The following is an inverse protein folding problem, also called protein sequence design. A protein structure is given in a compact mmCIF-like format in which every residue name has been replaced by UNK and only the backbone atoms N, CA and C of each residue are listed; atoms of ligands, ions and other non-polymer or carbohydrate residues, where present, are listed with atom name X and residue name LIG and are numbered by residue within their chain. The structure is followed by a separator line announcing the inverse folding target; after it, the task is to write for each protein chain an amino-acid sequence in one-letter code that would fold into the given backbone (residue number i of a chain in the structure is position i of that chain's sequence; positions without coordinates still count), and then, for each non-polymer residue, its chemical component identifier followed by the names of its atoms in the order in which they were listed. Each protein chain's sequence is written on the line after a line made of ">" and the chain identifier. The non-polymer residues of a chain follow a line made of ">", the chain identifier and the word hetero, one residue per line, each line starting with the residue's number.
data_IF_027527730675
#
_entry.id   IF_027527730675
#
_cell.length_a   1.000
_cell.length_b   1.000
_cell.length_c   1.000
_cell.angle_alpha   90.00
_cell.angle_beta   90.00
_cell.angle_gamma   90.00
#
_symmetry.space_group_name_H-M   'P 1'
#
loop_
_entity.id
_entity.type
_entity.pdbx_description
1 polymer ?
#
# COMPACT_ATOMS: atom_id res chain seq x y z
N UNK A 1 -24.45 32.98 -26.42
CA UNK A 1 -24.38 31.60 -25.48
C UNK A 1 -22.79 31.21 -25.55
N UNK A 2 -22.30 31.61 -24.50
CA UNK A 2 -20.95 31.46 -23.92
C UNK A 2 -21.49 30.28 -23.24
N UNK A 3 -20.77 28.87 -23.89
CA UNK A 3 -20.55 27.85 -22.83
C UNK A 3 -18.69 27.80 -22.72
N UNK A 4 -18.35 28.61 -21.80
CA UNK A 4 -16.92 28.03 -20.49
C UNK A 4 -17.02 27.00 -20.54
N UNK A 5 -16.45 25.94 -21.39
CA UNK A 5 -15.71 24.65 -20.56
C UNK A 5 -14.83 25.22 -19.52
N UNK A 6 -15.00 25.27 -18.45
CA UNK A 6 -14.04 25.33 -17.22
C UNK A 6 -13.34 24.04 -17.11
N UNK A 7 -12.49 23.82 -17.84
CA UNK A 7 -11.40 22.76 -17.85
C UNK A 7 -10.52 22.59 -15.92
N UNK A 8 -11.81 21.72 -15.58
CA UNK A 8 -11.57 21.11 -14.00
C UNK A 8 -9.60 20.29 -14.13
N UNK A 9 -9.41 21.10 -14.04
CA UNK A 9 -7.58 20.19 -13.81
C UNK A 9 -8.00 19.24 -12.33
N UNK A 10 -8.46 18.56 -12.10
CA UNK A 10 -8.76 17.55 -11.00
C UNK A 10 -8.10 16.49 -11.78
N UNK A 11 -7.01 16.27 -11.74
CA UNK A 11 -6.06 15.25 -11.63
C UNK A 11 -6.82 14.09 -11.48
N UNK A 12 -7.18 13.00 -12.12
CA UNK A 12 -7.59 11.71 -12.06
C UNK A 12 -6.97 11.41 -11.24
N UNK A 13 -6.80 10.75 -9.70
CA UNK A 13 -5.78 9.76 -9.29
C UNK A 13 -6.62 8.70 -9.82
N UNK A 14 -5.79 8.28 -10.92
CA UNK A 14 -6.18 6.86 -11.83
C UNK A 14 -6.07 5.90 -10.40
N UNK A 15 -7.08 5.34 -9.79
CA UNK A 15 -6.47 4.17 -8.58
C UNK A 15 -5.97 2.90 -9.02
N UNK A 16 -5.26 3.26 -8.84
CA UNK A 16 -4.26 1.79 -8.89
C UNK A 16 -4.64 0.66 -8.35
N UNK A 17 -5.00 -0.71 -8.92
CA UNK A 17 -5.56 -1.82 -8.31
C UNK A 17 -4.45 -2.65 -8.47
N UNK A 18 -4.61 -3.28 -6.89
CA UNK A 18 -3.60 -4.85 -7.37
C UNK A 18 -4.79 -5.72 -7.88
N UNK A 19 -4.85 -6.46 -8.86
CA UNK A 19 -5.60 -7.42 -9.66
C UNK A 19 -5.98 -8.32 -8.72
N UNK A 20 -7.56 -8.87 -9.29
CA UNK A 20 -8.29 -9.52 -7.76
C UNK A 20 -7.65 -10.88 -7.85
N UNK A 21 -7.09 -11.43 -8.62
CA UNK A 21 -6.32 -12.96 -8.76
C UNK A 21 -4.81 -13.04 -7.99
N UNK A 22 -4.41 -11.77 -7.46
CA UNK A 22 -3.42 -11.55 -6.88
C UNK A 22 -3.52 -10.83 -5.45
N UNK A 23 -4.98 -10.77 -5.22
CA UNK A 23 -5.12 -9.88 -3.90
C UNK A 23 -4.94 -10.89 -2.78
N UNK A 24 -5.42 -11.97 -2.57
CA UNK A 24 -4.85 -13.03 -1.13
C UNK A 24 -3.45 -13.25 -1.44
N UNK A 25 -2.21 -13.16 -2.25
CA UNK A 25 -1.15 -13.57 -2.08
C UNK A 25 -0.60 -12.00 -1.64
N UNK A 26 -0.89 -11.05 -2.19
CA UNK A 26 -0.92 -9.71 -1.37
C UNK A 26 -1.08 -9.48 0.08
N UNK A 27 -2.22 -9.48 0.17
CA UNK A 27 -2.30 -9.87 1.51
C UNK A 27 -1.70 -10.67 2.88
N UNK A 28 -1.20 -11.66 2.03
CA UNK A 28 -0.42 -12.85 3.09
C UNK A 28 0.84 -12.25 3.03
N UNK A 29 1.34 -12.08 1.88
CA UNK A 29 2.84 -11.37 1.87
C UNK A 29 3.02 -10.14 2.51
N UNK A 30 2.09 -9.26 2.60
CA UNK A 30 1.87 -7.69 3.63
C UNK A 30 2.18 -8.23 5.27
N UNK A 31 1.42 -9.57 5.19
CA UNK A 31 1.11 -9.56 6.66
C UNK A 31 2.94 -10.16 7.19
N UNK A 32 3.41 -10.90 6.17
CA UNK A 32 4.77 -11.78 6.67
C UNK A 32 5.50 -10.95 6.57
N UNK A 33 5.59 -9.38 5.77
CA UNK A 33 6.49 -8.33 5.66
C UNK A 33 6.12 -7.67 7.07
N UNK A 34 4.94 -6.64 7.35
CA UNK A 34 5.12 -6.55 8.91
C UNK A 34 5.57 -7.07 9.46
N UNK A 35 5.22 -8.61 10.11
CA UNK A 35 5.68 -9.37 11.09
C UNK A 35 7.54 -9.58 11.39
N UNK A 36 8.36 -9.12 9.76
CA UNK A 36 9.30 -9.01 9.77
C UNK A 36 10.09 -8.09 9.91
N UNK A 37 9.34 -6.74 9.87
CA UNK A 37 9.83 -5.49 9.63
C UNK A 37 9.62 -4.48 10.80
N UNK A 38 8.51 -5.08 11.68
CA UNK A 38 8.57 -4.86 13.01
C UNK A 38 8.73 -6.05 14.23
N UNK A 39 8.98 -5.01 15.62
CA UNK A 39 8.59 -6.05 16.76
C UNK A 39 7.52 -6.75 16.78
N UNK A 40 7.71 -8.12 17.59
CA UNK A 40 6.26 -8.84 17.62
C UNK A 40 4.75 -8.19 18.33
N UNK A 41 5.00 -7.20 19.31
CA UNK A 41 3.96 -6.16 19.54
C UNK A 41 3.62 -5.05 18.87
N UNK A 42 4.22 -4.76 17.71
CA UNK A 42 3.88 -3.37 17.40
C UNK A 42 3.40 -3.85 15.54
N UNK A 43 4.32 -5.75 15.40
CA UNK A 43 3.47 -5.81 14.16
C UNK A 43 2.07 -6.32 14.05
N UNK A 44 1.79 -7.47 15.70
CA UNK A 44 0.49 -7.56 15.78
C UNK A 44 -0.73 -6.61 15.94
N UNK A 45 0.16 -5.05 16.27
CA UNK A 45 -1.00 -4.17 16.43
C UNK A 45 -1.95 -3.66 15.32
N UNK A 46 -0.35 -3.28 14.03
CA UNK A 46 -0.70 -3.05 12.71
C UNK A 46 -1.54 -4.21 12.02
N UNK A 47 -1.47 -5.34 12.52
CA UNK A 47 -1.90 -6.38 11.72
C UNK A 47 -3.69 -6.40 12.37
N UNK A 48 -3.89 -5.99 13.29
CA UNK A 48 -4.87 -5.67 13.28
C UNK A 48 -5.80 -4.59 13.49
N UNK A 49 -5.03 -3.50 13.05
CA UNK A 49 -5.30 -2.61 12.53
C UNK A 49 -6.17 -2.41 11.37
N UNK A 50 -7.24 -1.39 10.88
CA UNK A 50 -8.04 -0.93 9.83
C UNK A 50 -7.25 -0.58 9.14
N UNK A 51 -7.01 -0.88 7.52
CA UNK A 51 -6.40 -0.19 6.77
C UNK A 51 -6.43 -0.33 5.46
N UNK A 52 -5.89 1.17 4.70
CA UNK A 52 -6.32 1.74 3.64
C UNK A 52 -4.92 1.59 2.74
N UNK A 53 -5.07 0.58 1.53
CA UNK A 53 -4.02 0.23 0.78
C UNK A 53 -4.27 1.21 -0.38
N UNK A 54 -3.38 2.13 -1.10
CA UNK A 54 -3.03 3.28 -2.29
C UNK A 54 -2.05 2.07 -2.95
N UNK A 55 -1.99 1.94 -4.03
CA UNK A 55 -1.18 1.84 -5.39
C UNK A 55 -0.81 2.99 -6.04
N UNK A 56 0.43 3.23 -5.99
CA UNK A 56 1.01 5.00 -6.83
C UNK A 56 1.36 4.56 -7.99
N UNK A 57 2.11 3.34 -8.24
CA UNK A 57 2.91 2.58 -9.68
C UNK A 57 2.94 1.29 -9.66
N UNK A 58 2.32 1.35 -10.84
CA UNK A 58 2.48 -0.07 -11.55
C UNK A 58 3.68 -0.45 -12.67
N UNK A 59 5.19 -0.77 -12.27
CA UNK A 59 5.90 -1.05 -13.55
C UNK A 59 6.32 -2.20 -13.84
N UNK A 60 5.64 -2.82 -14.97
CA UNK A 60 5.34 -4.34 -15.40
C UNK A 60 4.53 -4.82 -14.34
N UNK A 61 5.32 -5.69 -13.75
CA UNK A 61 4.53 -7.11 -12.83
C UNK A 61 4.86 -6.54 -10.92
N UNK A 62 5.27 -5.09 -10.81
CA UNK A 62 5.65 -4.43 -9.47
C UNK A 62 4.87 -3.57 -9.21
N UNK A 63 4.33 -3.46 -8.08
CA UNK A 63 3.51 -2.59 -7.10
C UNK A 63 4.09 -1.72 -6.32
N UNK A 64 3.35 -0.67 -6.18
CA UNK A 64 4.38 0.40 -5.05
C UNK A 64 3.21 1.19 -4.66
N UNK A 65 3.06 1.50 -3.81
CA UNK A 65 2.26 2.01 -2.96
C UNK A 65 2.71 2.58 -1.52
N UNK A 66 1.34 2.85 -0.72
CA UNK A 66 1.08 3.14 0.71
C UNK A 66 -0.05 2.16 1.54
N UNK A 67 0.08 1.50 2.80
CA UNK A 67 -0.88 1.02 3.39
C UNK A 67 -0.71 2.04 4.48
N UNK A 68 -2.13 2.20 4.43
CA UNK A 68 -1.81 3.23 5.47
C UNK A 68 -3.05 2.55 7.06
N UNK A 69 -2.62 2.26 8.33
CA UNK A 69 -3.13 2.07 9.21
C UNK A 69 -4.03 3.16 10.33
N UNK A 70 -4.93 2.68 10.29
CA UNK A 70 -5.81 3.63 10.92
C UNK A 70 -5.79 3.34 12.60
N UNK A 71 -5.46 3.98 13.54
CA UNK A 71 -5.24 3.76 14.92
C UNK A 71 -6.37 5.42 15.71
N UNK A 72 -6.66 4.87 16.65
CA UNK A 72 -7.37 6.09 17.43
C UNK A 72 -7.56 7.06 17.50
N UNK A 73 -5.91 7.37 17.46
CA UNK A 73 -5.09 9.07 17.79
C UNK A 73 -4.22 9.69 16.87
N UNK A 74 -3.73 7.96 16.01
CA UNK A 74 -3.10 8.53 14.66
C UNK A 74 -3.29 7.83 13.43
N UNK A 75 -2.71 8.45 12.25
CA UNK A 75 -2.69 7.03 11.14
C UNK A 75 -1.28 6.49 11.49
N UNK A 76 -0.57 5.52 11.00
CA UNK A 76 0.50 4.95 10.78
C UNK A 76 1.15 4.82 9.13
N UNK A 77 1.37 5.73 8.45
CA UNK A 77 1.63 5.33 7.17
C UNK A 77 3.07 3.99 6.95
N UNK A 78 2.67 2.85 5.94
CA UNK A 78 3.52 2.09 5.79
C UNK A 78 4.02 2.18 4.02
N UNK A 79 5.46 2.22 3.49
CA UNK A 79 5.73 2.46 2.08
C UNK A 79 5.87 0.94 1.56
N UNK A 80 5.37 0.46 0.36
CA UNK A 80 5.28 -0.74 0.16
C UNK A 80 5.78 -1.11 -1.52
N UNK A 81 6.75 -2.26 -1.49
CA UNK A 81 6.96 -2.56 -3.17
C UNK A 81 6.52 -4.12 -2.99
N UNK A 82 5.29 -4.29 -4.29
CA UNK A 82 4.94 -5.79 -4.19
C UNK A 82 5.66 -6.18 -5.57
N UNK A 83 6.04 -7.63 -5.80
CA UNK A 83 6.61 -8.41 -6.46
C UNK A 83 5.99 -9.37 -6.47
N UNK A 84 4.94 -10.10 -7.34
CA UNK A 84 4.42 -11.37 -7.33
C UNK A 84 5.12 -12.30 -8.09
N UNK A 85 6.08 -11.96 -8.62
CA UNK A 85 7.05 -12.93 -9.39
C UNK A 85 8.60 -13.12 -8.78
N UNK A 86 8.33 -12.36 -7.74
CA UNK A 86 9.65 -12.82 -6.24
C UNK A 86 9.23 -14.03 -5.21
N UNK A 87 11.04 -14.57 -5.31
CA UNK A 87 10.93 -15.39 -4.06
C UNK A 87 9.65 -15.54 -2.84
N UNK A 88 9.50 -16.29 -2.26
CA UNK A 88 8.38 -16.13 -1.49
C UNK A 88 9.28 -15.25 -0.23
N UNK A 89 8.41 -14.68 0.38
CA UNK A 89 9.44 -13.47 1.57
C UNK A 89 9.53 -12.52 0.80
N UNK A 90 10.50 -12.74 -0.13
CA UNK A 90 11.32 -11.20 -1.46
C UNK A 90 9.44 -10.25 -2.16
N UNK A 91 8.52 -11.02 -2.06
CA UNK A 91 7.88 -10.58 -2.85
C UNK A 91 6.66 -9.46 -2.14
N UNK A 92 7.20 -8.93 -0.79
CA UNK A 92 6.67 -7.50 -0.42
C UNK A 92 7.95 -7.06 0.48
N UNK A 93 7.78 -5.88 0.02
CA UNK A 93 8.95 -4.93 0.80
C UNK A 93 8.42 -3.97 1.48
N UNK A 94 8.87 -3.98 2.84
CA UNK A 94 7.91 -2.35 3.60
C UNK A 94 9.35 -1.53 3.76
N UNK A 95 9.11 -0.61 3.40
CA UNK A 95 10.09 0.58 3.57
C UNK A 95 9.22 1.54 4.92
N UNK A 96 10.38 1.55 5.70
CA UNK A 96 9.70 2.45 6.77
C UNK A 96 10.35 4.00 6.25
N UNK A 97 9.06 5.32 6.17
CA UNK A 97 9.74 6.55 6.30
C UNK A 97 10.54 7.03 7.79
N UNK A 98 11.85 6.67 7.32
CA UNK A 98 13.15 7.12 8.44
C UNK A 98 12.73 8.63 9.23
N UNK A 99 12.04 9.05 8.79
CA UNK A 99 11.28 10.78 8.95
C UNK A 99 11.56 10.70 10.17
N UNK A 100 12.24 10.36 11.05
CA UNK A 100 12.32 11.31 12.15
C UNK A 100 12.25 12.68 12.55
#
# INVERSE_FOLDING_TARGET
>A
MDWGDQDLGGQMVKHLFIPHNLSEDFDKEKAAAIRRSFDADDAEMLLSAPTTNTVSSIEGNKYSGIVKHHFERNDSPVHYEYRPDAEQGSKFIITKDNRD
#
